data_IF_670765486532
#
_entry.id   IF_670765486532
#
_cell.length_a   1.000
_cell.length_b   1.000
_cell.length_c   1.000
_cell.angle_alpha   90.00
_cell.angle_beta   90.00
_cell.angle_gamma   90.00
#
_symmetry.space_group_name_H-M   'P 1'
#
loop_
_entity.id
_entity.type
_entity.pdbx_description
1 polymer ?
#
# COMPACT_ATOMS: atom_id res chain seq x y z
N UNK A 1 -0.63 43.20 -22.09
CA UNK A 1 -2.28 41.75 -22.03
C UNK A 1 -2.58 40.57 -21.71
N UNK A 2 -2.95 40.51 -20.69
CA UNK A 2 -3.23 39.48 -19.64
C UNK A 2 -4.45 39.13 -19.81
N UNK A 3 -4.92 38.00 -20.66
CA UNK A 3 -6.68 37.75 -20.07
C UNK A 3 -6.45 35.78 -19.93
N UNK A 4 -7.08 35.53 -18.49
CA UNK A 4 -7.01 34.22 -18.20
C UNK A 4 -8.47 33.73 -18.78
N UNK A 5 -8.83 32.86 -19.02
CA UNK A 5 -9.89 32.03 -20.10
C UNK A 5 -10.02 30.79 -18.69
N UNK A 6 -11.12 30.89 -17.75
CA UNK A 6 -11.82 29.75 -17.21
C UNK A 6 -13.43 30.36 -17.40
N UNK A 7 -14.34 29.78 -17.89
CA UNK A 7 -15.57 29.52 -17.11
C UNK A 7 -16.47 28.15 -17.54
N UNK A 8 -16.30 27.29 -16.56
CA UNK A 8 -17.93 26.36 -16.51
C UNK A 8 -17.91 25.55 -15.00
N UNK A 9 -18.35 26.65 -14.62
CA UNK A 9 -19.39 26.36 -13.44
C UNK A 9 -20.82 27.32 -13.28
N UNK A 10 -22.02 26.19 -13.97
CA UNK A 10 -22.68 26.43 -13.84
C UNK A 10 -23.42 26.03 -11.78
N UNK A 11 -23.70 27.43 -11.35
CA UNK A 11 -24.99 28.03 -10.62
C UNK A 11 -26.09 27.49 -10.73
N UNK A 12 -26.05 26.47 -9.84
CA UNK A 12 -27.82 26.11 -10.02
C UNK A 12 -28.42 27.67 -8.66
N UNK A 13 -29.61 27.93 -9.53
CA UNK A 13 -30.76 29.10 -8.79
C UNK A 13 -31.09 28.43 -7.25
N UNK A 14 -30.89 29.24 -6.18
CA UNK A 14 -31.62 29.61 -4.92
C UNK A 14 -33.10 29.24 -4.98
N UNK A 15 -33.12 28.59 -3.99
CA UNK A 15 -34.36 28.41 -3.00
C UNK A 15 -34.17 29.16 -1.55
N UNK A 16 -34.25 30.59 -1.23
CA UNK A 16 -34.36 31.32 -0.15
C UNK A 16 -35.91 30.63 0.29
N UNK A 17 -35.63 30.61 1.92
CA UNK A 17 -36.46 30.54 3.08
C UNK A 17 -37.38 29.70 3.36
N UNK A 18 -37.08 28.38 4.01
CA UNK A 18 -38.41 27.77 5.24
C UNK A 18 -36.99 27.54 6.22
N UNK A 19 -37.56 28.59 7.00
CA UNK A 19 -37.16 28.33 8.69
C UNK A 19 -38.33 27.19 8.97
N UNK A 20 -37.89 26.02 9.49
CA UNK A 20 -38.93 25.11 11.07
C UNK A 20 -38.22 23.91 10.48
N UNK A 21 -37.66 23.45 11.93
CA UNK A 21 -37.76 23.48 13.27
C UNK A 21 -36.97 22.16 14.07
N UNK A 22 -36.18 22.81 15.04
CA UNK A 22 -35.42 21.63 15.60
C UNK A 22 -36.49 20.31 16.21
N UNK A 23 -36.23 19.01 15.45
CA UNK A 23 -36.69 17.88 15.82
C UNK A 23 -35.50 17.19 16.67
N UNK A 24 -36.25 16.11 17.45
CA UNK A 24 -35.50 15.77 18.76
C UNK A 24 -34.47 14.50 19.06
N UNK A 25 -32.96 15.29 19.74
CA UNK A 25 -32.14 14.18 19.82
C UNK A 25 -32.40 12.96 19.85
N UNK A 26 -32.18 11.66 19.59
CA UNK A 26 -32.71 10.24 19.67
C UNK A 26 -31.03 9.73 20.24
N UNK A 27 -31.59 9.79 21.85
CA UNK A 27 -30.67 8.72 22.66
C UNK A 27 -30.68 7.33 22.56
N UNK A 28 -29.78 6.98 22.81
CA UNK A 28 -30.02 5.15 22.98
C UNK A 28 -30.26 4.30 22.22
N UNK A 29 -29.63 3.78 21.01
CA UNK A 29 -29.50 2.81 20.69
C UNK A 29 -28.25 2.08 19.85
N UNK A 30 -27.57 1.75 20.85
CA UNK A 30 -26.14 1.08 20.17
C UNK A 30 -26.58 -0.27 20.33
N UNK A 31 -26.51 -1.44 19.33
CA UNK A 31 -26.68 -2.89 19.34
C UNK A 31 -25.46 -3.40 20.28
N UNK A 32 -25.54 -3.75 21.05
CA UNK A 32 -24.86 -4.34 21.91
C UNK A 32 -23.89 -5.63 20.96
N UNK A 33 -23.31 -6.16 20.08
CA UNK A 33 -22.42 -6.92 19.68
C UNK A 33 -22.17 -7.93 20.51
N UNK A 34 -22.69 -9.01 20.80
CA UNK A 34 -22.09 -9.83 22.24
C UNK A 34 -21.34 -10.81 20.81
N UNK A 35 -20.19 -11.11 21.12
CA UNK A 35 -19.17 -12.27 20.34
C UNK A 35 -19.43 -13.71 21.38
N UNK A 36 -19.45 -14.80 20.98
CA UNK A 36 -19.56 -16.23 20.71
C UNK A 36 -18.12 -16.23 21.96
N UNK A 37 -17.72 -16.10 23.35
CA UNK A 37 -16.50 -17.02 24.36
C UNK A 37 -16.91 -18.75 23.98
N UNK A 38 -16.07 -18.79 22.75
CA UNK A 38 -15.42 -20.52 22.44
C UNK A 38 -14.30 -20.00 21.28
N UNK A 39 -13.28 -19.46 22.12
CA UNK A 39 -12.33 -20.61 21.10
C UNK A 39 -11.61 -21.70 21.35
N UNK A 40 -11.61 -22.52 20.63
CA UNK A 40 -11.57 -23.57 20.96
C UNK A 40 -9.62 -24.04 20.51
N UNK A 41 -9.10 -24.05 21.62
CA UNK A 41 -7.69 -23.76 22.24
C UNK A 41 -6.75 -24.97 21.44
N UNK A 42 -5.67 -24.96 20.84
CA UNK A 42 -4.56 -26.34 20.86
C UNK A 42 -4.39 -27.08 20.09
N UNK A 43 -4.43 -27.25 18.66
CA UNK A 43 -3.68 -28.28 18.12
C UNK A 43 -3.45 -28.36 16.96
N UNK A 44 -3.01 -27.03 16.32
CA UNK A 44 -2.39 -27.01 14.79
C UNK A 44 -0.88 -25.55 15.09
N UNK A 45 -0.10 -26.24 15.61
CA UNK A 45 1.12 -24.97 15.54
C UNK A 45 2.19 -26.12 15.38
N UNK A 46 2.43 -27.12 15.30
CA UNK A 46 3.37 -27.67 15.28
C UNK A 46 3.58 -28.57 13.93
N UNK A 47 4.20 -27.58 12.85
CA UNK A 47 4.32 -28.49 11.38
C UNK A 47 4.78 -26.66 10.16
N UNK A 48 6.01 -27.24 10.62
CA UNK A 48 6.58 -26.37 9.10
C UNK A 48 7.14 -25.11 9.68
N UNK A 49 8.72 -25.02 9.85
CA UNK A 49 9.60 -23.79 10.16
C UNK A 49 10.91 -24.14 9.99
N UNK A 50 11.23 -24.83 9.17
CA UNK A 50 12.71 -24.94 8.67
C UNK A 50 13.18 -23.68 8.05
N UNK A 51 13.44 -22.39 8.06
CA UNK A 51 14.01 -21.44 7.43
C UNK A 51 15.10 -21.07 7.88
N UNK A 52 16.61 -22.20 8.06
CA UNK A 52 17.35 -22.00 7.94
C UNK A 52 18.49 -21.63 6.97
N UNK A 53 19.15 -20.22 6.97
CA UNK A 53 20.34 -19.71 6.40
C UNK A 53 20.61 -19.74 4.97
N UNK A 54 19.71 -18.78 3.82
CA UNK A 54 20.75 -18.99 2.80
C UNK A 54 20.79 -17.04 2.71
N UNK A 55 21.79 -16.27 3.74
CA UNK A 55 21.78 -14.87 3.40
C UNK A 55 23.42 -14.46 3.29
N UNK A 56 24.80 -15.52 3.28
CA UNK A 56 25.84 -15.32 3.85
C UNK A 56 26.29 -15.86 2.42
N UNK A 57 26.44 -15.63 1.01
CA UNK A 57 27.67 -14.75 0.43
C UNK A 57 27.52 -14.10 -1.01
N UNK A 58 27.71 -13.24 -0.26
CA UNK A 58 28.14 -12.14 -1.41
C UNK A 58 28.24 -10.75 -0.74
N UNK A 59 30.15 -10.63 -0.32
CA UNK A 59 30.67 -9.34 -0.61
C UNK A 59 31.91 -9.68 0.02
N UNK A 60 33.12 -8.97 -0.76
CA UNK A 60 34.60 -9.40 -0.65
C UNK A 60 35.25 -9.29 0.52
N UNK A 61 36.25 -10.11 0.66
CA UNK A 61 37.21 -10.53 1.58
C UNK A 61 37.98 -9.07 2.60
N UNK A 62 37.30 -8.30 2.79
CA UNK A 62 38.15 -7.19 3.68
C UNK A 62 38.02 -6.39 4.72
N UNK A 63 36.76 -7.16 5.19
CA UNK A 63 35.94 -5.86 6.78
C UNK A 63 36.06 -6.96 7.68
N UNK A 64 37.08 -8.39 8.08
CA UNK A 64 36.29 -9.27 9.20
C UNK A 64 36.39 -8.61 10.54
N UNK A 65 35.69 -7.68 10.47
CA UNK A 65 34.60 -7.48 12.69
C UNK A 65 34.50 -8.98 13.01
N UNK A 66 34.73 -9.35 13.52
CA UNK A 66 34.57 -11.00 14.25
C UNK A 66 33.49 -10.20 15.34
N UNK A 67 31.77 -10.30 14.94
CA UNK A 67 30.70 -10.31 15.74
C UNK A 67 31.23 -11.21 16.53
N UNK A 68 31.57 -11.23 17.51
CA UNK A 68 31.70 -12.12 19.20
C UNK A 68 30.10 -12.54 19.38
N UNK A 69 29.30 -13.31 18.66
CA UNK A 69 28.28 -13.99 18.78
C UNK A 69 28.22 -14.24 20.63
N UNK A 70 28.23 -13.21 21.14
CA UNK A 70 27.95 -13.69 22.94
C UNK A 70 26.54 -14.06 22.63
N UNK A 71 26.11 -15.34 23.34
CA UNK A 71 25.19 -16.18 23.02
C UNK A 71 24.57 -15.71 24.56
N UNK A 72 23.56 -15.02 24.04
CA UNK A 72 22.58 -14.52 24.63
C UNK A 72 21.52 -15.78 24.98
N UNK A 73 21.94 -16.05 26.11
CA UNK A 73 20.63 -16.65 26.57
C UNK A 73 19.06 -16.52 26.65
N UNK A 74 18.76 -17.10 25.86
CA UNK A 74 17.55 -16.45 26.46
C UNK A 74 16.80 -16.75 27.16
N UNK A 75 16.76 -15.86 28.00
CA UNK A 75 15.90 -15.62 29.40
C UNK A 75 15.13 -15.46 29.23
N UNK A 76 14.23 -16.84 29.46
CA UNK A 76 12.72 -16.76 28.94
C UNK A 76 12.11 -16.33 30.45
N UNK A 77 11.80 -14.87 29.93
CA UNK A 77 10.97 -13.75 30.50
C UNK A 77 9.97 -15.17 31.04
N UNK A 78 9.48 -15.71 31.79
CA UNK A 78 8.04 -15.73 31.90
C UNK A 78 7.36 -14.86 32.48
N UNK A 79 6.57 -14.09 31.19
CA UNK A 79 5.43 -13.00 31.72
C UNK A 79 4.42 -13.80 32.42
N UNK A 80 4.67 -13.38 34.02
CA UNK A 80 4.07 -13.75 34.99
C UNK A 80 2.62 -12.97 34.36
N UNK A 81 1.55 -13.91 33.46
CA UNK A 81 0.03 -13.40 33.10
C UNK A 81 -0.59 -13.19 34.23
N UNK A 82 -1.20 -12.04 34.39
CA UNK A 82 -2.20 -11.57 35.17
C UNK A 82 -3.56 -12.44 33.81
N UNK A 83 -4.31 -13.34 34.18
CA UNK A 83 -5.31 -13.98 33.41
C UNK A 83 -6.47 -12.87 32.97
N UNK A 84 -6.70 -11.28 33.33
CA UNK A 84 -7.18 -10.60 33.00
C UNK A 84 -6.60 -9.48 31.71
N UNK A 85 -7.54 -9.30 30.46
CA UNK A 85 -6.90 -8.48 29.48
C UNK A 85 -6.50 -7.15 29.81
N UNK A 86 -5.52 -6.76 29.25
CA UNK A 86 -5.66 -5.38 29.96
C UNK A 86 -6.25 -4.44 29.12
N UNK A 87 -7.07 -4.67 28.09
CA UNK A 87 -8.26 -3.81 27.96
C UNK A 87 -9.72 -4.43 28.81
N UNK A 88 -9.54 -4.80 29.68
CA UNK A 88 -10.59 -5.73 31.30
C UNK A 88 -9.87 -4.90 32.09
N UNK A 89 -8.64 -4.25 32.10
CA UNK A 89 -8.07 -3.70 33.64
C UNK A 89 -7.16 -4.12 33.71
N UNK A 90 -6.26 -5.60 33.50
CA UNK A 90 -5.26 -6.11 33.44
C UNK A 90 -4.27 -5.14 33.17
N UNK A 91 -3.46 -6.34 34.03
CA UNK A 91 -1.65 -5.07 33.22
C UNK A 91 -0.88 -5.34 32.20
N UNK A 92 -0.93 -4.19 31.37
CA UNK A 92 -0.81 -4.32 29.92
C UNK A 92 0.67 -5.13 29.92
N UNK A 93 0.87 -5.74 28.79
CA UNK A 93 2.12 -7.00 28.15
C UNK A 93 2.76 -5.57 27.80
N UNK A 94 2.75 -4.06 27.65
CA UNK A 94 3.90 -3.31 27.17
C UNK A 94 3.66 -1.84 28.49
N UNK A 95 4.73 -1.49 29.29
CA UNK A 95 4.37 -0.15 29.77
C UNK A 95 4.17 0.80 29.07
N UNK A 96 4.37 0.38 27.35
CA UNK A 96 5.10 2.00 26.80
C UNK A 96 3.71 1.96 25.84
N UNK A 97 3.16 2.66 25.13
CA UNK A 97 2.01 2.57 24.47
C UNK A 97 2.82 1.66 22.64
N UNK A 98 3.10 1.13 21.90
CA UNK A 98 3.39 0.94 20.94
C UNK A 98 2.51 1.27 19.92
N UNK A 99 3.19 2.00 19.26
CA UNK A 99 2.56 3.02 17.83
C UNK A 99 2.45 1.99 16.68
N UNK A 100 1.39 2.04 16.34
CA UNK A 100 0.65 1.06 14.93
C UNK A 100 2.11 1.41 13.66
N UNK A 101 2.69 2.60 14.21
CA UNK A 101 3.30 3.03 12.79
C UNK A 101 4.63 4.21 12.93
N UNK A 102 5.68 4.02 13.06
CA UNK A 102 6.99 5.03 13.44
C UNK A 102 7.54 5.13 12.34
N UNK A 103 8.03 6.15 11.69
CA UNK A 103 9.08 6.32 11.04
C UNK A 103 10.32 6.44 11.50
N UNK A 104 10.88 5.64 11.43
CA UNK A 104 12.82 5.56 11.93
C UNK A 104 13.64 6.66 11.32
N UNK A 105 13.29 7.80 10.98
CA UNK A 105 14.37 9.36 10.74
C UNK A 105 15.55 9.56 11.42
N UNK A 106 16.78 9.23 10.83
CA UNK A 106 17.68 9.77 11.16
C UNK A 106 18.09 11.35 11.23
N UNK A 107 19.24 11.95 11.95
CA UNK A 107 19.76 13.14 11.56
C UNK A 107 20.24 13.39 10.39
N UNK A 108 20.47 12.11 9.67
CA UNK A 108 21.00 12.61 8.48
C UNK A 108 19.80 12.54 7.50
N UNK A 109 18.82 12.57 7.91
CA UNK A 109 17.69 12.95 7.17
C UNK A 109 16.83 13.97 6.92
N UNK A 110 17.25 14.46 8.14
CA UNK A 110 16.89 15.89 8.67
C UNK A 110 18.15 16.80 8.00
N UNK A 111 19.19 16.61 8.57
CA UNK A 111 20.68 17.31 7.48
C UNK A 111 20.58 17.55 5.98
N UNK A 112 20.09 16.54 5.38
CA UNK A 112 19.64 16.63 3.97
C UNK A 112 18.41 17.21 3.74
N UNK A 113 17.27 17.50 4.08
CA UNK A 113 15.98 18.48 4.31
C UNK A 113 16.47 19.83 4.43
N UNK A 114 17.48 19.95 5.76
CA UNK A 114 18.05 21.22 5.91
C UNK A 114 19.00 21.85 4.79
N UNK A 115 19.50 20.97 4.14
CA UNK A 115 20.06 21.62 2.76
C UNK A 115 19.18 22.23 1.86
N UNK A 116 18.40 21.85 1.51
CA UNK A 116 17.36 22.11 0.92
C UNK A 116 16.79 23.45 0.96
N UNK A 117 16.57 23.30 2.54
CA UNK A 117 15.54 24.46 3.12
C UNK A 117 16.57 25.78 2.84
N UNK A 118 17.84 25.70 3.51
CA UNK A 118 18.98 26.57 2.92
C UNK A 118 19.26 26.84 1.60
N UNK A 119 18.84 26.02 0.66
CA UNK A 119 19.48 26.82 -0.95
C UNK A 119 18.06 27.35 -1.66
N UNK A 120 17.24 27.44 -0.66
CA UNK A 120 15.97 28.23 -1.72
C UNK A 120 15.07 27.74 -2.64
N UNK A 121 15.63 26.43 -3.02
CA UNK A 121 15.29 25.67 -4.12
C UNK A 121 14.16 25.03 -3.47
N UNK A 122 12.78 25.17 -3.31
CA UNK A 122 11.78 24.45 -2.74
C UNK A 122 10.88 23.54 -3.61
N UNK A 123 11.64 23.63 -4.92
CA UNK A 123 10.28 22.82 -6.08
C UNK A 123 11.34 21.95 -6.12
N UNK A 124 10.67 20.99 -7.23
CA UNK A 124 10.84 20.04 -8.18
C UNK A 124 12.41 20.51 -8.86
N UNK A 125 13.82 20.10 -8.67
CA UNK A 125 14.88 20.80 -8.59
C UNK A 125 15.98 19.01 -8.80
N UNK A 126 17.41 19.68 -8.69
CA UNK A 126 18.45 18.66 -9.16
C UNK A 126 18.02 17.25 -7.77
N UNK A 127 17.61 17.75 -6.37
CA UNK A 127 17.80 16.57 -5.58
C UNK A 127 16.40 15.33 -5.82
N UNK A 128 15.19 16.02 -6.69
CA UNK A 128 14.47 15.12 -7.41
C UNK A 128 14.85 14.20 -8.08
N UNK A 129 15.71 14.64 -9.03
CA UNK A 129 16.41 14.21 -10.53
C UNK A 129 17.54 12.74 -9.76
N UNK A 130 18.00 13.73 -9.13
CA UNK A 130 19.25 12.54 -8.03
C UNK A 130 18.88 11.43 -7.29
N UNK A 131 17.48 11.55 -6.49
CA UNK A 131 16.74 10.56 -6.65
C UNK A 131 16.06 10.10 -7.27
N UNK A 132 15.53 10.22 -8.58
CA UNK A 132 14.48 9.34 -9.43
C UNK A 132 15.43 8.38 -10.18
N UNK A 133 17.40 9.04 -10.41
CA UNK A 133 18.69 8.04 -11.11
C UNK A 133 18.93 6.85 -10.29
N UNK A 134 18.48 7.75 -8.27
CA UNK A 134 19.45 6.58 -7.63
C UNK A 134 17.96 4.98 -7.33
N UNK A 135 16.63 5.96 -7.51
CA UNK A 135 15.32 5.32 -7.50
C UNK A 135 15.13 3.58 -8.26
N UNK A 136 15.34 4.14 -9.59
CA UNK A 136 15.23 3.35 -11.12
C UNK A 136 16.20 2.62 -10.80
N UNK A 137 17.78 2.82 -10.36
CA UNK A 137 18.60 2.08 -10.48
C UNK A 137 18.54 0.50 -9.62
N UNK A 138 17.97 1.29 -7.59
CA UNK A 138 17.49 0.27 -6.81
C UNK A 138 15.93 -0.54 -7.42
N UNK A 139 15.16 -0.20 -8.27
CA UNK A 139 14.06 -0.65 -8.74
C UNK A 139 14.33 -1.46 -9.49
N UNK A 140 15.10 -1.23 -10.81
CA UNK A 140 15.57 -1.87 -12.00
C UNK A 140 14.65 -0.96 -13.32
N UNK A 141 14.67 -0.45 -12.78
CA UNK A 141 13.00 0.59 -13.41
C UNK A 141 14.35 1.74 -14.85
N UNK A 142 14.04 1.41 -15.92
CA UNK A 142 14.59 2.67 -16.94
C UNK A 142 14.15 3.65 -16.81
N UNK A 143 13.17 4.05 -16.18
CA UNK A 143 12.51 5.71 -15.72
C UNK A 143 11.96 5.85 -14.34
N UNK A 144 11.78 6.57 -13.76
CA UNK A 144 11.91 7.33 -12.05
C UNK A 144 11.25 8.10 -12.56
N UNK A 145 10.13 8.53 -12.02
CA UNK A 145 9.78 10.08 -11.40
C UNK A 145 8.76 10.18 -10.11
N UNK A 146 9.16 11.61 -9.60
CA UNK A 146 8.62 11.81 -8.06
C UNK A 146 7.75 12.43 -8.27
N UNK A 147 6.53 12.34 -7.90
CA UNK A 147 5.48 13.16 -7.48
C UNK A 147 5.07 13.22 -5.97
N UNK A 148 3.75 13.61 -5.75
CA UNK A 148 3.39 14.23 -4.27
C UNK A 148 3.29 12.89 -3.64
N UNK A 149 2.72 11.93 -3.71
CA UNK A 149 2.06 10.65 -2.86
C UNK A 149 1.96 9.90 -4.08
N UNK A 150 1.41 8.54 -3.55
CA UNK A 150 1.51 7.31 -4.60
C UNK A 150 0.35 7.49 -5.43
N UNK A 151 -1.04 8.17 -4.62
CA UNK A 151 -2.37 8.24 -5.25
C UNK A 151 -1.74 8.97 -6.53
N UNK A 152 -1.38 10.35 -6.03
CA UNK A 152 -0.93 11.17 -7.30
C UNK A 152 -0.26 10.35 -8.60
N UNK A 153 0.81 9.24 -7.96
CA UNK A 153 1.75 8.37 -8.63
C UNK A 153 0.63 7.56 -9.93
N UNK A 154 -0.45 6.77 -9.77
CA UNK A 154 -1.30 6.26 -10.01
C UNK A 154 -2.34 6.96 -10.87
N UNK A 155 -2.31 8.37 -11.05
CA UNK A 155 -3.19 9.02 -11.98
C UNK A 155 -2.33 9.32 -12.92
N UNK A 156 -0.90 9.58 -12.81
CA UNK A 156 0.19 9.77 -13.46
C UNK A 156 0.01 8.98 -14.62
N UNK A 157 -0.13 7.41 -13.84
CA UNK A 157 -0.02 6.02 -14.60
C UNK A 157 -0.91 5.87 -15.53
N UNK A 158 -2.01 5.92 -15.11
CA UNK A 158 -3.76 5.69 -15.71
C UNK A 158 -3.44 7.10 -16.78
N UNK A 159 -3.34 7.92 -16.48
CA UNK A 159 -3.70 9.39 -17.75
C UNK A 159 -3.38 9.05 -18.86
N UNK A 160 -1.73 8.25 -19.14
CA UNK A 160 -1.83 7.79 -20.82
C UNK A 160 -2.50 6.97 -21.09
N UNK A 161 -2.69 5.90 -20.37
CA UNK A 161 -3.21 4.45 -20.57
C UNK A 161 -4.60 3.94 -20.54
N UNK A 162 -5.14 4.77 -19.68
CA UNK A 162 -6.53 4.46 -19.79
C UNK A 162 -6.97 5.49 -20.50
N UNK A 163 -8.80 5.51 -21.07
CA UNK A 163 -9.62 6.32 -21.25
C UNK A 163 -10.79 6.54 -20.80
N UNK A 164 -11.63 7.47 -20.69
CA UNK A 164 -13.37 7.12 -20.00
C UNK A 164 -14.00 6.32 -20.82
N UNK A 165 -14.71 5.33 -19.61
CA UNK A 165 -15.19 4.41 -20.59
C UNK A 165 -14.71 3.30 -20.11
N UNK A 166 -13.22 2.94 -19.92
CA UNK A 166 -13.05 1.63 -20.08
C UNK A 166 -13.27 0.84 -18.61
N UNK A 167 -13.38 -0.44 -18.96
CA UNK A 167 -13.77 -1.18 -17.79
C UNK A 167 -12.60 -2.10 -17.32
N UNK A 168 -11.55 -1.64 -16.44
CA UNK A 168 -10.49 -2.03 -15.75
C UNK A 168 -11.05 -3.27 -14.63
N UNK A 169 -9.97 -4.35 -14.84
CA UNK A 169 -9.85 -4.93 -13.59
C UNK A 169 -9.32 -4.44 -12.45
N UNK A 170 -10.07 -4.30 -11.25
CA UNK A 170 -8.91 -4.23 -10.10
C UNK A 170 -9.41 -4.98 -8.78
N UNK A 171 -8.59 -5.04 -7.76
CA UNK A 171 -8.91 -5.74 -6.58
C UNK A 171 -9.94 -4.96 -5.69
N UNK A 172 -10.91 -6.12 -5.15
CA UNK A 172 -12.10 -5.43 -3.99
C UNK A 172 -10.97 -5.60 -2.89
N UNK A 173 -9.98 -6.32 -2.43
CA UNK A 173 -9.18 -5.81 -1.22
C UNK A 173 -7.89 -5.39 -1.61
N UNK A 174 -8.18 -3.31 -1.66
CA UNK A 174 -6.76 -3.12 -1.35
C UNK A 174 -7.26 -1.65 -0.66
N UNK A 175 -6.20 -0.81 -0.57
CA UNK A 175 -6.37 0.67 -0.88
C UNK A 175 -7.11 1.22 -1.65
N UNK A 176 -7.71 2.30 -1.53
CA UNK A 176 -8.97 2.89 -2.34
C UNK A 176 -8.14 3.63 -3.71
N UNK A 177 -7.22 4.24 -3.06
CA UNK A 177 -6.27 4.76 -4.50
C UNK A 177 -6.44 4.33 -5.51
N UNK A 178 -5.71 2.94 -5.69
CA UNK A 178 -6.19 2.18 -6.74
C UNK A 178 -7.36 2.11 -7.80
N UNK A 179 -8.40 2.19 -7.21
CA UNK A 179 -9.93 1.82 -7.67
C UNK A 179 -10.02 3.40 -8.31
N UNK A 180 -10.14 4.53 -6.72
CA UNK A 180 -10.60 5.75 -7.05
C UNK A 180 -9.77 6.67 -8.18
N UNK A 181 -8.32 6.22 -8.83
CA UNK A 181 -8.35 6.97 -9.98
C UNK A 181 -8.57 6.12 -10.90
N UNK A 182 -8.89 5.24 -11.02
CA UNK A 182 -9.56 4.33 -12.46
C UNK A 182 -10.92 5.38 -12.41
N UNK A 183 -12.08 5.31 -11.77
CA UNK A 183 -12.77 6.21 -11.40
C UNK A 183 -12.40 7.93 -11.93
N UNK A 184 -11.59 8.32 -11.68
CA UNK A 184 -11.33 9.95 -11.28
C UNK A 184 -10.97 9.60 -13.12
N UNK A 185 -10.39 8.93 -13.85
CA UNK A 185 -9.64 9.03 -15.37
C UNK A 185 -10.83 8.75 -16.32
N UNK A 186 -12.73 8.59 -15.18
CA UNK A 186 -13.81 8.36 -16.10
C UNK A 186 -13.61 6.42 -16.50
N UNK A 187 -13.12 5.93 -16.19
CA UNK A 187 -13.33 4.34 -16.13
C UNK A 187 -14.15 3.65 -15.40
N UNK A 188 -14.24 2.11 -15.64
CA UNK A 188 -15.35 1.30 -14.88
C UNK A 188 -14.52 0.42 -14.38
N UNK A 189 -14.33 0.55 -13.00
CA UNK A 189 -13.63 -0.39 -12.21
C UNK A 189 -14.48 -2.07 -12.07
N UNK A 190 -14.17 -2.65 -12.84
CA UNK A 190 -14.41 -4.04 -12.31
C UNK A 190 -14.22 -4.77 -11.19
N UNK A 191 -14.34 -4.73 -10.14
CA UNK A 191 -13.79 -5.88 -8.87
C UNK A 191 -13.35 -6.90 -9.19
N UNK A 192 -12.60 -7.48 -8.97
CA UNK A 192 -12.01 -8.95 -8.73
C UNK A 192 -11.80 -9.31 -7.58
N UNK A 193 -12.04 -10.39 -6.95
CA UNK A 193 -12.22 -10.70 -5.54
C UNK A 193 -10.55 -11.02 -5.00
N UNK A 194 -10.46 -11.35 -3.73
CA UNK A 194 -8.89 -11.69 -3.41
C UNK A 194 -8.77 -12.94 -3.52
N UNK A 195 -7.54 -13.60 -3.67
CA UNK A 195 -7.41 -14.66 -2.93
C UNK A 195 -6.74 -14.88 -1.49
N UNK A 196 -7.45 -15.99 -0.94
CA UNK A 196 -7.30 -16.13 0.21
C UNK A 196 -6.10 -16.76 1.06
N UNK A 197 -5.44 -17.35 0.16
CA UNK A 197 -3.66 -17.71 0.83
C UNK A 197 -2.48 -16.12 0.68
N UNK A 198 -3.02 -15.30 -0.50
CA UNK A 198 -1.97 -14.30 -0.66
C UNK A 198 -2.84 -13.08 -0.33
N UNK A 199 -3.84 -12.91 -0.14
CA UNK A 199 -4.63 -11.69 -0.23
C UNK A 199 -4.52 -10.71 -1.48
N UNK A 200 -3.95 -11.01 -2.45
CA UNK A 200 -3.55 -10.66 -3.95
C UNK A 200 -4.66 -10.68 -4.48
N UNK A 201 -4.65 -10.16 -5.72
CA UNK A 201 -6.24 -10.32 -6.54
C UNK A 201 -5.78 -11.74 -7.11
N UNK A 202 -7.31 -12.27 -7.27
CA UNK A 202 -7.47 -13.43 -7.51
C UNK A 202 -7.24 -13.32 -9.57
N UNK A 203 -6.30 -13.94 -10.04
CA UNK A 203 -6.66 -14.04 -11.31
C UNK A 203 -7.48 -15.06 -11.81
N UNK A 204 -7.71 -16.08 -11.30
CA UNK A 204 -8.81 -17.03 -11.63
C UNK A 204 -9.81 -15.97 -12.03
N UNK A 205 -10.88 -15.69 -10.92
CA UNK A 205 -11.51 -14.57 -10.96
C UNK A 205 -11.30 -13.35 -11.88
N UNK A 206 -9.98 -12.73 -11.91
CA UNK A 206 -10.16 -11.57 -13.07
C UNK A 206 -10.47 -12.43 -14.11
N UNK A 207 -10.02 -13.49 -14.97
CA UNK A 207 -10.14 -13.93 -16.21
C UNK A 207 -11.44 -14.43 -16.17
N UNK A 208 -12.69 -14.64 -15.32
CA UNK A 208 -14.13 -15.09 -15.71
C UNK A 208 -14.63 -13.44 -15.78
N UNK A 209 -14.28 -12.40 -15.54
CA UNK A 209 -14.90 -11.48 -15.35
C UNK A 209 -14.34 -10.29 -16.20
N UNK A 210 -13.45 -10.86 -17.72
CA UNK A 210 -13.02 -10.18 -18.64
C UNK A 210 -14.38 -9.97 -19.32
N UNK A 211 -14.38 -9.13 -20.29
CA UNK A 211 -15.49 -8.98 -21.61
C UNK A 211 -14.36 -8.42 -22.72
N UNK A 212 -15.17 -8.12 -23.76
CA UNK A 212 -14.71 -7.39 -24.69
C UNK A 212 -14.83 -5.78 -24.74
N UNK A 213 -14.93 -5.71 -23.46
CA UNK A 213 -15.03 -4.49 -22.69
C UNK A 213 -13.96 -3.83 -21.86
N UNK A 214 -12.79 -5.04 -21.46
CA UNK A 214 -11.94 -5.03 -20.63
C UNK A 214 -11.00 -4.60 -21.31
N UNK A 215 -10.22 -3.52 -20.72
CA UNK A 215 -9.35 -2.73 -21.44
C UNK A 215 -8.16 -3.04 -20.38
N UNK A 216 -8.21 -3.52 -19.42
CA UNK A 216 -6.61 -3.17 -18.40
C UNK A 216 -7.01 -3.66 -17.02
N UNK A 217 -6.16 -4.00 -16.44
CA UNK A 217 -5.91 -4.52 -15.01
C UNK A 217 -4.70 -3.63 -14.25
N UNK A 218 -5.43 -3.09 -13.22
CA UNK A 218 -4.87 -2.28 -11.76
C UNK A 218 -4.43 -3.16 -10.89
N UNK A 219 -3.42 -3.69 -10.79
CA UNK A 219 -3.40 -5.03 -9.39
C UNK A 219 -2.59 -4.18 -8.41
N UNK A 220 -2.29 -4.74 -7.05
CA UNK A 220 -1.95 -4.43 -5.88
C UNK A 220 -1.06 -5.20 -5.67
N UNK A 221 0.41 -4.55 -5.15
CA UNK A 221 1.59 -5.61 -4.35
C UNK A 221 1.26 -5.57 -2.94
N UNK A 222 0.13 -6.01 -2.77
CA UNK A 222 0.06 -5.85 -1.22
C UNK A 222 0.95 -6.35 0.29
N UNK A 223 0.87 -5.72 1.11
CA UNK A 223 1.76 -6.52 2.10
C UNK A 223 3.03 -6.06 2.13
N UNK A 224 3.64 -6.03 0.67
CA UNK A 224 5.03 -5.82 0.28
C UNK A 224 5.08 -7.08 -0.30
N UNK A 225 4.13 -8.06 -0.72
CA UNK A 225 4.17 -9.07 -1.63
C UNK A 225 3.84 -8.55 -3.04
N UNK A 226 4.62 -8.96 -4.13
CA UNK A 226 4.46 -9.36 -5.44
C UNK A 226 3.12 -10.05 -5.64
N UNK A 227 2.62 -9.57 -6.66
CA UNK A 227 1.36 -10.59 -7.00
C UNK A 227 2.31 -11.37 -8.43
N UNK A 228 1.11 -12.40 -8.53
CA UNK A 228 1.84 -13.71 -9.66
C UNK A 228 1.82 -12.97 -10.94
N UNK A 229 3.25 -12.10 -11.19
CA UNK A 229 3.28 -11.39 -12.03
C UNK A 229 3.42 -12.14 -13.83
N UNK A 230 3.83 -13.28 -13.40
CA UNK A 230 4.06 -14.16 -15.08
C UNK A 230 2.15 -14.79 -15.14
N UNK A 231 1.75 -14.48 -14.15
CA UNK A 231 0.01 -15.04 -14.46
C UNK A 231 -0.38 -13.79 -14.85
N UNK A 232 -0.53 -12.67 -14.28
CA UNK A 232 -0.55 -11.69 -14.20
C UNK A 232 -0.95 -11.23 -15.63
N UNK A 233 0.67 -11.11 -16.45
CA UNK A 233 1.12 -10.69 -17.61
C UNK A 233 0.71 -11.91 -18.80
N UNK A 234 0.51 -13.10 -18.42
CA UNK A 234 -0.25 -13.99 -19.61
C UNK A 234 -1.29 -13.44 -19.62
N UNK A 235 -2.27 -13.31 -18.27
CA UNK A 235 -3.70 -13.05 -18.99
C UNK A 235 -4.28 -11.75 -19.71
N UNK A 236 -2.99 -10.52 -19.67
CA UNK A 236 -3.23 -9.44 -20.17
C UNK A 236 -2.45 -10.04 -21.29
N UNK A 237 -1.80 -10.49 -21.83
CA UNK A 237 -1.26 -10.37 -23.02
C UNK A 237 -2.65 -11.25 -24.08
N UNK A 238 -2.99 -12.68 -23.28
CA UNK A 238 -3.78 -13.12 -23.79
C UNK A 238 -5.14 -12.15 -24.24
N UNK A 239 -5.37 -11.36 -23.52
CA UNK A 239 -6.48 -10.31 -23.92
C UNK A 239 -6.73 -8.78 -23.94
N UNK A 240 -5.09 -8.89 -24.55
CA UNK A 240 -4.87 -7.57 -24.86
C UNK A 240 -4.67 -6.58 -24.08
N UNK A 241 -4.73 -6.66 -22.53
CA UNK A 241 -4.67 -5.91 -21.38
C UNK A 241 -3.63 -5.25 -21.42
N UNK A 242 -3.66 -3.23 -20.78
CA UNK A 242 -2.66 -2.84 -20.17
C UNK A 242 -2.65 -3.51 -18.86
N UNK A 243 -1.53 -2.98 -18.00
CA UNK A 243 -1.19 -3.95 -16.84
C UNK A 243 -0.58 -2.05 -16.24
N UNK A 244 -0.99 -2.19 -14.51
CA UNK A 244 -0.44 -1.25 -13.59
C UNK A 244 -0.44 -2.10 -12.41
N UNK A 245 0.91 -2.08 -12.01
CA UNK A 245 1.14 -2.40 -10.78
C UNK A 245 0.85 -1.37 -9.84
N UNK A 246 0.33 -1.26 -8.48
CA UNK A 246 0.47 -0.51 -7.85
C UNK A 246 1.40 -0.79 -6.51
N UNK A 247 2.30 -0.49 -6.72
CA UNK A 247 3.41 -0.91 -5.66
C UNK A 247 3.86 -0.24 -4.47
N UNK A 248 2.83 1.04 -3.92
CA UNK A 248 2.76 1.55 -2.70
C UNK A 248 3.47 0.73 -1.62
N UNK A 249 2.85 -0.91 -1.32
CA UNK A 249 3.42 -1.02 -0.17
C UNK A 249 4.41 -1.86 -0.84
N UNK A 250 4.78 -2.09 -1.64
CA UNK A 250 6.02 -2.84 -2.07
C UNK A 250 7.87 -2.11 -2.94
N UNK A 251 7.37 -1.11 -2.20
CA UNK A 251 9.29 -0.85 -2.41
C UNK A 251 10.00 -1.50 -2.21
N UNK A 252 11.30 -1.82 -3.60
CA UNK A 252 12.28 -2.64 -3.08
C UNK A 252 12.37 -3.82 -3.50
N UNK A 253 10.80 -4.53 -3.14
CA UNK A 253 10.21 -6.08 -3.37
C UNK A 253 10.72 -6.47 -4.49
N UNK A 254 10.58 -7.80 -4.62
CA UNK A 254 11.51 -8.53 -6.10
C UNK A 254 10.75 -9.77 -6.41
N UNK A 255 10.49 -9.86 -7.60
CA UNK A 255 9.47 -11.44 -8.07
C UNK A 255 10.61 -11.87 -8.74
N UNK A 256 11.20 -13.42 -8.10
CA UNK A 256 11.86 -14.21 -9.10
C UNK A 256 12.96 -13.50 -9.48
N UNK A 257 14.21 -12.50 -8.35
CA UNK A 257 15.47 -11.90 -8.46
C UNK A 257 15.09 -11.24 -9.49
N UNK A 258 13.84 -10.19 -9.65
CA UNK A 258 14.07 -8.84 -10.89
C UNK A 258 12.91 -7.68 -9.61
N UNK A 259 13.30 -6.69 -10.04
CA UNK A 259 12.91 -5.33 -9.48
C UNK A 259 11.64 -5.33 -9.88
N UNK A 260 10.21 -4.69 -9.05
CA UNK A 260 8.66 -4.71 -9.70
C UNK A 260 8.54 -3.46 -10.70
N UNK A 261 9.92 -2.67 -11.04
CA UNK A 261 9.52 -1.63 -11.83
C UNK A 261 10.92 -1.37 -12.03
#
# INVERSE_FOLDING_TARGET
MCRPIVPFLRRRPDIEGKRRGKGPTAKGLTPKIRFPNKVRSEERVARGLEFRSVWFTLFGDSERRRFHLSTMSASNVAVKGSSTLAVAGGTPVSAKPIPFMSTALTQGDIDAAVVVLKSGMLRAAKKCEEFEQKWGALTQAKHAMTCANGTCALQLAYEPLFQPGDDVLVPAWSYIATVSMVVARGGNPIFVDANPETYQIDLADAARKVTPKTTAIAATHLYGCPVDIDATQALAAKHHLRVIYDAAQAHLATYKGKGLG
#
